data_IF_726360142423
#
_entry.id   IF_726360142423
#
_cell.length_a   1.000
_cell.length_b   1.000
_cell.length_c   1.000
_cell.angle_alpha   90.00
_cell.angle_beta   90.00
_cell.angle_gamma   90.00
#
_symmetry.space_group_name_H-M   'P 1'
#
loop_
_entity.id
_entity.type
_entity.pdbx_description
1 polymer ?
#
# COMPACT_ATOMS: atom_id res chain seq x y z
N UNK A 1 1.65 5.04 18.27
CA UNK A 1 2.40 3.75 17.74
C UNK A 1 1.94 3.18 16.63
N UNK A 2 3.07 2.79 15.64
CA UNK A 2 2.59 2.06 14.33
C UNK A 2 1.55 0.52 14.59
N UNK A 3 1.04 0.39 14.05
CA UNK A 3 -0.26 -0.43 14.04
C UNK A 3 0.39 -1.65 13.00
N UNK A 4 1.43 -2.34 13.42
CA UNK A 4 2.06 -3.33 12.68
C UNK A 4 0.94 -4.59 11.68
N UNK A 5 -0.46 -4.44 12.29
CA UNK A 5 -0.93 -5.61 12.08
C UNK A 5 -2.21 -4.72 11.02
N UNK A 6 -1.83 -3.15 10.47
CA UNK A 6 -2.57 -2.73 9.71
C UNK A 6 -2.42 -2.90 8.43
N UNK A 7 -3.03 -3.80 7.68
CA UNK A 7 -3.57 -3.80 6.16
C UNK A 7 -3.29 -2.60 5.22
N UNK A 8 -2.12 -2.65 4.13
CA UNK A 8 -1.84 -1.48 3.39
C UNK A 8 -1.97 -1.65 1.57
N UNK A 9 -2.16 -3.10 1.65
CA UNK A 9 -2.78 -3.46 -0.06
C UNK A 9 -2.88 -4.74 0.28
N UNK A 10 -4.37 -4.88 0.55
CA UNK A 10 -4.96 -6.06 0.28
C UNK A 10 -4.81 -6.87 1.41
N UNK A 11 -3.37 -8.17 1.32
CA UNK A 11 -3.15 -8.87 2.32
C UNK A 11 -2.07 -8.37 3.20
N UNK A 12 -1.55 -7.18 2.00
CA UNK A 12 0.19 -6.84 2.95
C UNK A 12 0.08 -6.45 4.24
N UNK A 13 0.51 -6.45 5.34
CA UNK A 13 0.56 -5.90 6.56
C UNK A 13 2.04 -4.75 6.53
N UNK A 14 1.87 -3.59 7.61
CA UNK A 14 3.04 -2.58 7.60
C UNK A 14 3.87 -3.92 8.16
N UNK A 15 3.45 -4.60 9.21
CA UNK A 15 4.92 -5.51 9.89
C UNK A 15 5.53 -6.23 8.58
N UNK A 16 5.49 -6.41 7.56
CA UNK A 16 5.81 -7.47 6.15
C UNK A 16 6.49 -6.35 5.47
N UNK A 17 6.08 -5.16 5.76
CA UNK A 17 6.60 -4.25 4.73
C UNK A 17 7.92 -3.29 5.95
N UNK A 18 7.74 -3.17 7.18
CA UNK A 18 8.77 -2.83 7.68
C UNK A 18 9.55 -3.98 8.61
N UNK A 19 9.44 -4.86 8.19
CA UNK A 19 9.92 -5.95 9.35
C UNK A 19 11.41 -6.36 8.63
N UNK A 20 12.25 -6.58 9.30
CA UNK A 20 13.86 -7.05 8.91
C UNK A 20 14.07 -7.72 8.02
N UNK A 21 13.70 -8.21 6.93
CA UNK A 21 13.93 -9.14 5.97
C UNK A 21 14.54 -7.84 5.00
N UNK A 22 15.83 -7.30 4.20
CA UNK A 22 15.71 -5.89 3.76
C UNK A 22 15.18 -5.92 2.33
N UNK A 23 15.94 -6.64 1.53
CA UNK A 23 15.53 -6.39 -0.29
C UNK A 23 14.16 -6.91 -0.60
N UNK A 24 13.12 -6.09 -1.11
CA UNK A 24 12.03 -7.23 -1.81
C UNK A 24 12.63 -8.05 -2.87
N UNK A 25 12.36 -9.74 -1.83
CA UNK A 25 12.62 -10.34 -3.22
C UNK A 25 11.42 -10.43 -4.37
N UNK A 26 11.56 -11.49 -4.86
CA UNK A 26 10.52 -11.61 -6.28
C UNK A 26 9.42 -11.81 -5.91
N UNK A 27 9.52 -13.04 -4.44
CA UNK A 27 8.16 -13.68 -3.68
C UNK A 27 7.39 -12.24 -3.58
N UNK A 28 8.10 -11.83 -3.00
CA UNK A 28 7.29 -9.95 -2.34
C UNK A 28 6.59 -9.33 -3.50
N UNK A 29 7.04 -9.01 -4.50
CA UNK A 29 7.13 -7.97 -5.63
C UNK A 29 5.63 -9.24 -6.38
N UNK A 30 5.95 -10.51 -6.69
CA UNK A 30 5.04 -10.95 -7.14
C UNK A 30 3.58 -10.75 -6.46
N UNK A 31 4.22 -11.17 -5.27
CA UNK A 31 2.63 -10.75 -4.08
C UNK A 31 2.06 -9.58 -4.24
N UNK A 32 2.88 -8.50 -4.47
CA UNK A 32 2.52 -6.87 -4.16
C UNK A 32 1.89 -7.06 -5.76
N UNK A 33 2.32 -7.16 -6.61
CA UNK A 33 1.56 -7.32 -7.81
C UNK A 33 0.27 -7.99 -8.10
N UNK A 34 0.24 -9.08 -7.79
CA UNK A 34 -0.97 -10.07 -7.89
C UNK A 34 -2.64 -8.83 -6.64
N UNK A 35 -1.52 -8.50 -5.69
CA UNK A 35 -2.43 -8.21 -4.67
C UNK A 35 -2.91 -6.37 -5.19
N UNK A 36 -1.98 -5.50 -6.03
CA UNK A 36 -2.49 -4.93 -6.65
C UNK A 36 -3.34 -4.87 -7.92
N UNK A 37 -2.97 -5.65 -8.37
CA UNK A 37 -3.73 -5.87 -9.68
C UNK A 37 -5.70 -6.41 -8.89
N UNK A 38 -5.38 -7.36 -8.03
CA UNK A 38 -6.91 -7.50 -7.64
C UNK A 38 -7.48 -6.44 -7.11
N UNK A 39 -6.75 -5.45 -5.89
CA UNK A 39 -7.38 -4.17 -5.46
C UNK A 39 -7.90 -2.83 -6.73
N UNK A 40 -7.34 -3.47 -7.89
CA UNK A 40 -7.65 -2.42 -8.84
C UNK A 40 -8.62 -2.72 -9.60
N UNK A 41 -9.14 -4.50 -9.72
CA UNK A 41 -10.43 -4.79 -10.58
C UNK A 41 -11.42 -4.34 -9.46
N UNK A 42 -11.64 -4.63 -7.88
CA UNK A 42 -12.21 -4.44 -7.14
C UNK A 42 -13.25 -2.63 -7.20
N UNK A 43 -12.12 -2.08 -7.76
CA UNK A 43 -12.21 -0.47 -7.85
C UNK A 43 -13.65 -0.02 -8.93
N UNK A 44 -13.61 -1.53 -10.27
CA UNK A 44 -14.06 -0.94 -11.30
C UNK A 44 -15.94 -1.08 -10.03
N UNK A 45 -16.21 -2.64 -9.41
CA UNK A 45 -17.43 -2.47 -9.21
C UNK A 45 -18.05 -1.92 -7.76
N UNK A 46 -16.74 -1.57 -7.10
CA UNK A 46 -17.06 -0.60 -5.58
C UNK A 46 -18.34 0.63 -5.88
N UNK A 47 -19.02 0.74 -4.82
CA UNK A 47 -19.78 2.02 -4.61
C UNK A 47 -18.92 3.18 -4.43
N UNK A 48 -19.09 4.65 -4.47
CA UNK A 48 -18.53 5.54 -4.64
C UNK A 48 -18.62 6.10 -3.14
N UNK A 49 -19.45 5.78 -1.86
CA UNK A 49 -19.18 5.91 -0.28
C UNK A 49 -17.67 4.97 -0.49
N UNK A 50 -17.72 3.48 -1.11
CA UNK A 50 -16.68 2.65 -0.52
C UNK A 50 -15.40 2.85 -1.07
N UNK A 51 -15.12 3.61 -2.18
CA UNK A 51 -14.37 4.35 -2.68
C UNK A 51 -13.53 6.09 -1.79
N UNK A 52 -14.22 6.54 -1.67
CA UNK A 52 -14.23 7.72 -0.98
C UNK A 52 -13.32 7.29 0.52
N UNK A 53 -14.10 6.36 1.15
CA UNK A 53 -13.25 5.54 2.48
C UNK A 53 -11.77 4.92 2.50
N UNK A 54 -12.08 4.66 1.09
CA UNK A 54 -11.04 3.77 1.11
C UNK A 54 -9.61 4.17 0.40
N UNK A 55 -9.65 5.70 -0.42
CA UNK A 55 -8.81 6.61 -0.70
C UNK A 55 -8.53 7.50 0.36
N UNK A 56 -9.67 7.50 1.31
CA UNK A 56 -8.82 8.40 2.80
C UNK A 56 -8.29 7.22 3.36
N UNK A 57 -8.31 6.07 3.96
CA UNK A 57 -7.57 5.36 4.43
C UNK A 57 -6.33 4.93 3.95
N UNK A 58 -6.08 5.00 2.78
CA UNK A 58 -5.10 4.18 1.64
C UNK A 58 -4.25 5.72 1.54
N UNK A 59 -4.76 6.75 1.64
CA UNK A 59 -3.80 8.05 1.44
C UNK A 59 -2.99 8.01 2.89
N UNK A 60 -4.08 7.90 4.16
CA UNK A 60 -3.16 7.98 5.65
C UNK A 60 -2.24 7.24 5.38
N UNK A 61 -2.57 5.77 4.92
CA UNK A 61 -1.67 4.78 5.26
C UNK A 61 -0.07 5.08 4.20
N UNK A 62 -0.26 6.20 3.10
CA UNK A 62 0.54 6.57 2.64
C UNK A 62 1.44 7.42 3.23
N UNK A 63 0.87 8.51 3.59
CA UNK A 63 1.87 9.04 4.57
C UNK A 63 2.09 8.59 5.91
N UNK A 64 2.29 7.67 6.80
CA UNK A 64 2.37 7.07 7.45
C UNK A 64 3.12 6.59 6.84
N UNK A 65 3.59 5.58 5.91
CA UNK A 65 4.59 5.06 5.35
C UNK A 65 5.92 6.12 5.19
N UNK A 66 5.52 7.06 4.36
CA UNK A 66 6.26 8.14 4.00
C UNK A 66 7.29 8.76 5.33
N UNK A 67 6.60 8.59 5.97
CA UNK A 67 7.32 9.52 7.59
C UNK A 67 8.10 8.58 7.99
N UNK A 68 8.61 7.28 7.26
CA UNK A 68 9.04 5.87 7.49
C UNK A 68 10.21 5.82 7.09
N UNK A 69 10.05 5.82 5.79
CA UNK A 69 11.32 5.94 4.79
C UNK A 69 12.51 6.97 5.26
N UNK A 70 12.61 7.48 6.47
CA UNK A 70 13.82 8.49 6.75
C UNK A 70 14.38 7.33 7.88
N UNK A 71 13.96 6.23 8.41
CA UNK A 71 13.94 5.70 9.53
C UNK A 71 15.48 4.43 9.15
N UNK A 72 16.42 4.80 9.64
CA UNK A 72 18.13 3.96 9.29
C UNK A 72 17.78 2.48 9.65
N UNK A 73 16.65 1.98 10.45
CA UNK A 73 16.67 0.37 10.66
C UNK A 73 15.63 -0.19 10.07
N UNK A 74 14.88 0.55 9.09
CA UNK A 74 13.74 -0.01 7.75
C UNK A 74 14.27 0.10 6.58
N UNK A 75 14.16 -1.11 6.37
CA UNK A 75 14.30 -1.45 4.59
C UNK A 75 13.56 0.06 3.53
N UNK A 76 14.68 0.63 3.35
CA UNK A 76 13.66 1.90 2.65
C UNK A 76 13.50 1.41 1.24
N UNK A 77 14.12 0.20 0.48
CA UNK A 77 13.88 -0.30 -1.20
C UNK A 77 12.49 -0.78 -0.88
N UNK A 78 12.01 -1.29 0.10
CA UNK A 78 11.01 -1.92 0.21
C UNK A 78 9.60 -1.45 0.52
N UNK A 79 10.00 -0.23 1.64
CA UNK A 79 8.55 1.18 1.77
C UNK A 79 8.46 2.00 0.11
N UNK A 80 9.89 2.29 -0.06
CA UNK A 80 9.58 2.95 -1.48
C UNK A 80 8.52 2.06 -2.91
N UNK A 81 8.92 1.05 -2.80
CA UNK A 81 8.53 0.09 -3.51
C UNK A 81 6.84 0.01 -3.08
N UNK A 82 6.27 0.22 -1.73
CA UNK A 82 5.31 -0.14 -1.25
C UNK A 82 4.53 1.50 -1.58
N UNK A 83 4.81 2.08 -0.99
CA UNK A 83 4.92 4.13 -1.81
C UNK A 83 4.62 4.09 -3.28
N UNK A 84 5.18 3.69 -4.06
CA UNK A 84 4.84 3.17 -5.42
C UNK A 84 3.30 2.83 -5.85
N UNK A 85 3.01 1.66 -5.53
CA UNK A 85 1.65 1.25 -5.82
C UNK A 85 0.92 1.68 -4.87
N UNK A 86 1.31 1.98 -3.75
CA UNK A 86 0.16 2.73 -3.26
C UNK A 86 0.03 4.38 -3.98
N UNK A 87 0.59 5.03 -4.40
CA UNK A 87 0.12 6.05 -5.52
C UNK A 87 -0.26 5.72 -6.82
N UNK A 88 0.09 4.50 -6.90
CA UNK A 88 -1.19 4.02 -8.57
C UNK A 88 -2.25 3.64 -7.67
N UNK A 89 -2.76 2.80 -6.94
CA UNK A 89 -3.65 2.25 -6.63
C UNK A 89 -4.27 3.86 -6.00
N UNK A 90 -4.02 5.15 -5.40
CA UNK A 90 -4.87 6.20 -4.55
C UNK A 90 -4.89 7.21 -6.34
N UNK A 91 -4.34 7.10 -7.45
CA UNK A 91 -4.83 7.79 -8.68
C UNK A 91 -6.07 6.99 -9.40
N UNK A 92 -5.52 5.39 -9.21
CA UNK A 92 -6.66 4.59 -9.72
C UNK A 92 -8.20 4.48 -9.16
N UNK A 93 -8.30 4.73 -7.95
CA UNK A 93 -9.65 5.77 -6.87
C UNK A 93 -9.72 6.88 -7.52
N UNK A 94 -8.94 7.73 -7.51
CA UNK A 94 -9.18 9.15 -7.42
C UNK A 94 -9.99 9.34 -9.06
N UNK A 95 -9.83 8.50 -10.47
CA UNK A 95 -9.67 8.27 -11.97
C UNK A 95 -11.07 7.74 -11.98
N UNK A 96 -11.64 6.75 -10.81
CA UNK A 96 -12.72 6.07 -10.91
C UNK A 96 -14.01 6.86 -10.35
N UNK A 97 -13.75 7.98 -9.68
CA UNK A 97 -14.46 8.93 -8.63
C UNK A 97 -14.78 10.15 -9.17
N UNK A 98 -13.98 10.84 -10.27
CA UNK A 98 -13.95 11.74 -10.89
C UNK A 98 -13.27 12.87 -10.90
#
# INVERSE_FOLDING_TARGET
MVDLNRKVLGTFTMKEILGEIPPPDDIFRKRLDSSFQSLVKNIQTAERIELEKTLDEHTEIKRDLDKLTGAMALSREKIELVLEYLAKYINAIKSRLG
#
